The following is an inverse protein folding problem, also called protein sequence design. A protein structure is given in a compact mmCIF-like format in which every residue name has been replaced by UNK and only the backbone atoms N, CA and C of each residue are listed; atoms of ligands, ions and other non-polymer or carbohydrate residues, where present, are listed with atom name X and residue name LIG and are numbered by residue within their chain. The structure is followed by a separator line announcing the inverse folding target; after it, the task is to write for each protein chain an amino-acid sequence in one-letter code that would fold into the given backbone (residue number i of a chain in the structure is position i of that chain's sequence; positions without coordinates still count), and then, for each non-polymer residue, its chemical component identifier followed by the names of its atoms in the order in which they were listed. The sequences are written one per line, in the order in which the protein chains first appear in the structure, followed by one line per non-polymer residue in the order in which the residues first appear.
data_IF_624429007629
#
_entry.id   IF_624429007629
#
_cell.length_a   1.000
_cell.length_b   1.000
_cell.length_c   1.000
_cell.angle_alpha   90.00
_cell.angle_beta   90.00
_cell.angle_gamma   90.00
#
_symmetry.space_group_name_H-M   'P 1'
#
loop_
_entity.id
_entity.type
_entity.pdbx_description
1 polymer ?
#
# COMPACT_ATOMS: atom_id res chain seq x y z
N UNK A 1 -8.95 -2.63 -8.11
CA UNK A 1 -7.77 -1.78 -8.66
C UNK A 1 -7.26 -1.29 -9.91
N UNK A 2 -7.71 -0.15 -10.75
CA UNK A 2 -7.20 -0.03 -11.64
C UNK A 2 -5.94 0.30 -11.79
N UNK A 3 -5.24 -0.13 -13.18
CA UNK A 3 -4.04 -0.07 -13.39
C UNK A 3 -3.95 1.12 -13.88
N UNK A 4 -2.96 2.47 -13.50
CA UNK A 4 -2.86 3.79 -14.06
C UNK A 4 -1.81 3.24 -15.34
N UNK A 5 -0.70 2.57 -14.93
CA UNK A 5 0.68 2.24 -15.94
C UNK A 5 1.75 2.23 -15.26
N UNK A 6 2.73 1.98 -16.00
CA UNK A 6 4.62 1.78 -15.59
C UNK A 6 5.23 2.43 -15.71
N UNK A 7 6.07 2.71 -14.76
CA UNK A 7 6.86 3.57 -15.40
C UNK A 7 8.59 3.15 -14.33
N UNK A 8 9.30 3.72 -14.82
CA UNK A 8 10.89 3.63 -14.05
C UNK A 8 10.65 2.94 -12.78
N UNK A 9 10.11 3.79 -11.76
CA UNK A 9 9.76 3.30 -10.65
C UNK A 9 8.74 2.08 -10.08
N UNK A 10 8.29 1.52 -11.26
CA UNK A 10 7.10 0.64 -11.59
C UNK A 10 5.67 0.64 -11.90
N UNK A 11 4.94 -0.38 -11.25
CA UNK A 11 3.53 -0.65 -11.71
C UNK A 11 2.73 0.49 -11.06
N UNK A 12 1.74 1.29 -11.23
CA UNK A 12 1.09 2.59 -10.35
C UNK A 12 -0.62 1.99 -10.45
N UNK A 13 -1.01 1.73 -9.71
CA UNK A 13 -2.62 1.40 -9.02
C UNK A 13 -3.31 2.62 -8.65
N UNK A 14 -4.43 2.72 -9.20
CA UNK A 14 -5.36 3.59 -8.31
C UNK A 14 -6.62 2.65 -7.56
N UNK A 15 -7.29 2.84 -6.36
CA UNK A 15 -7.77 2.65 -5.75
C UNK A 15 -8.92 3.47 -5.28
N UNK A 16 -10.17 3.75 -5.54
CA UNK A 16 -10.96 4.32 -4.96
C UNK A 16 -12.05 3.94 -3.39
N UNK A 17 -12.25 4.89 -3.08
CA UNK A 17 -12.78 4.58 -1.75
C UNK A 17 -14.03 3.21 -1.75
N UNK A 18 -13.96 2.60 -1.03
CA UNK A 18 -14.77 1.28 -1.27
C UNK A 18 -14.49 0.26 -1.40
N UNK A 19 -13.02 0.33 -2.42
CA UNK A 19 -12.17 -0.89 -2.79
C UNK A 19 -12.12 -1.99 -2.04
N UNK A 20 -12.30 -2.93 -2.08
CA UNK A 20 -12.32 -4.74 -1.62
C UNK A 20 -10.64 -5.12 -1.23
N UNK A 21 -10.52 -4.68 0.01
CA UNK A 21 -9.18 -5.13 0.29
C UNK A 21 -9.27 -6.53 1.01
N UNK A 22 -8.35 -7.35 0.79
CA UNK A 22 -8.25 -9.04 0.67
C UNK A 22 -6.96 -8.90 1.71
N UNK A 23 -6.55 -9.71 2.77
CA UNK A 23 -5.39 -10.56 3.43
C UNK A 23 -5.54 -11.66 3.86
N UNK A 24 -5.05 -12.50 3.09
CA UNK A 24 -4.67 -13.87 3.16
C UNK A 24 -6.35 -13.93 3.64
N UNK A 25 -6.68 -15.33 4.62
CA UNK A 25 -7.57 -16.06 4.53
C UNK A 25 -8.71 -14.92 5.60
N UNK A 26 -8.20 -13.62 6.17
CA UNK A 26 -8.74 -12.45 6.58
C UNK A 26 -10.28 -12.01 5.98
N UNK A 27 -11.71 -12.01 6.82
CA UNK A 27 -12.34 -11.42 5.85
C UNK A 27 -12.21 -10.05 5.44
N UNK A 28 -12.47 -10.31 4.29
CA UNK A 28 -12.36 -8.80 3.74
C UNK A 28 -12.45 -6.80 4.23
N UNK A 29 -12.19 -6.22 4.00
CA UNK A 29 -12.68 -4.82 4.36
C UNK A 29 -12.72 -4.19 3.30
N UNK A 30 -13.73 -2.42 3.56
CA UNK A 30 -12.97 -1.78 2.22
C UNK A 30 -12.12 -0.49 2.63
N UNK A 31 -11.67 0.01 1.85
CA UNK A 31 -10.89 0.65 1.57
C UNK A 31 -11.54 2.19 2.24
N UNK A 32 -11.60 2.69 3.11
CA UNK A 32 -12.21 4.12 3.51
C UNK A 32 -11.87 5.06 2.44
N UNK A 33 -11.02 5.27 2.40
CA UNK A 33 -10.25 6.71 1.45
C UNK A 33 -9.16 6.18 -0.20
N UNK A 34 -10.16 6.53 -1.29
CA UNK A 34 -8.64 6.36 -2.07
C UNK A 34 -7.56 6.77 -2.05
N UNK A 35 -6.59 5.65 -2.85
CA UNK A 35 -4.97 5.47 -2.52
C UNK A 35 -4.83 5.28 -3.98
N UNK A 36 -3.02 5.85 -4.33
CA UNK A 36 -1.98 4.88 -5.20
C UNK A 36 -1.12 4.20 -4.85
N UNK A 37 -1.37 3.27 -5.37
CA UNK A 37 -0.05 1.86 -5.18
C UNK A 37 0.62 2.01 -6.36
N UNK A 38 2.02 2.36 -5.77
CA UNK A 38 3.42 1.88 -6.84
C UNK A 38 3.97 -0.26 -6.26
N UNK A 39 4.12 -0.61 -7.45
CA UNK A 39 4.86 -2.00 -6.84
C UNK A 39 6.00 -1.90 -7.75
N UNK A 40 7.06 -1.66 -7.46
CA UNK A 40 8.50 -1.45 -7.86
C UNK A 40 8.61 -2.44 -8.39
N UNK A 41 9.97 -3.22 -9.54
CA UNK A 41 10.29 -4.17 -9.82
C UNK A 41 11.58 -4.20 -9.17
N UNK A 42 11.15 -5.68 -9.18
CA UNK A 42 12.73 -6.33 -8.17
C UNK A 42 12.61 -5.97 -6.77
N UNK A 43 12.03 -5.17 -5.96
CA UNK A 43 12.40 -3.88 -4.86
C UNK A 43 11.22 -5.30 -3.86
N UNK A 44 11.63 -4.87 -2.21
CA UNK A 44 10.83 -5.36 -1.47
C UNK A 44 10.28 -4.31 -0.56
N UNK A 45 9.58 -3.34 -1.38
CA UNK A 45 8.62 -3.11 -0.54
C UNK A 45 7.28 -2.14 -1.32
N UNK A 46 6.73 -1.64 -1.16
CA UNK A 46 5.43 -1.05 -1.74
C UNK A 46 5.18 -0.16 -1.19
N UNK A 47 4.76 0.90 -1.62
CA UNK A 47 4.61 2.33 -1.38
C UNK A 47 3.32 2.67 -2.10
N UNK A 48 1.89 3.69 -0.42
CA UNK A 48 0.44 3.77 -0.72
C UNK A 48 0.61 4.93 -0.33
N UNK A 49 -0.22 5.71 -1.34
CA UNK A 49 -0.79 6.88 -1.30
C UNK A 49 -1.88 7.23 -0.43
N UNK A 50 -2.01 7.80 0.60
CA UNK A 50 -3.65 7.88 0.41
C UNK A 50 -4.52 9.14 0.55
N UNK A 51 -5.59 9.61 -0.36
CA UNK A 51 -6.25 10.71 0.02
C UNK A 51 -7.31 10.71 0.63
N UNK A 52 -7.27 10.77 2.34
CA UNK A 52 -7.96 11.03 3.08
C UNK A 52 -8.12 12.33 4.12
N UNK A 53 -9.14 12.14 4.82
CA UNK A 53 -8.58 13.48 5.64
C UNK A 53 -7.75 14.54 5.95
N UNK A 54 -7.22 15.76 5.43
CA UNK A 54 -6.17 16.47 5.75
C UNK A 54 -6.33 17.32 7.14
N UNK A 55 -7.75 17.49 7.54
CA UNK A 55 -7.42 17.89 8.73
C UNK A 55 -7.20 17.04 10.27
N UNK A 56 -6.87 16.06 9.92
CA UNK A 56 -6.60 15.01 11.17
C UNK A 56 -4.96 14.47 10.75
N UNK A 57 -4.20 15.26 11.65
CA UNK A 57 -3.08 15.03 11.98
C UNK A 57 -2.29 13.77 11.79
N UNK A 58 -3.08 12.58 12.65
CA UNK A 58 -2.83 11.57 12.72
C UNK A 58 -3.28 10.57 11.74
N UNK A 59 -3.89 10.73 10.80
CA UNK A 59 -4.03 10.01 9.52
C UNK A 59 -2.83 9.87 8.42
N UNK A 60 -2.89 8.73 8.21
CA UNK A 60 -1.78 8.14 7.08
C UNK A 60 -1.57 8.59 5.61
N UNK A 61 -0.65 9.47 5.44
CA UNK A 61 -0.54 9.92 4.04
C UNK A 61 0.49 9.28 3.79
N UNK A 62 1.10 8.26 3.63
CA UNK A 62 1.93 7.49 2.93
C UNK A 62 2.77 5.87 4.23
N UNK A 63 2.10 5.36 3.11
CA UNK A 63 2.47 3.36 3.60
C UNK A 63 3.58 3.18 3.04
N UNK A 64 4.60 2.74 3.63
CA UNK A 64 5.22 1.69 2.74
C UNK A 64 5.47 0.47 3.43
N UNK A 65 4.71 -0.28 2.96
CA UNK A 65 5.07 -2.07 3.36
C UNK A 65 6.46 -3.04 2.98
N UNK A 66 6.75 -3.68 3.50
CA UNK A 66 8.03 -4.48 3.28
C UNK A 66 7.39 -5.75 2.83
N UNK A 67 7.54 -5.95 1.78
CA UNK A 67 7.63 -7.33 0.92
C UNK A 67 8.58 -8.01 0.26
N UNK A 68 8.41 -9.37 -0.05
CA UNK A 68 8.94 -9.71 -1.17
C UNK A 68 8.65 -9.35 -2.48
N UNK A 69 9.92 -9.41 -3.41
CA UNK A 69 10.06 -9.15 -4.93
C UNK A 69 8.27 -9.64 -5.45
N UNK A 70 7.80 -8.45 -5.85
CA UNK A 70 6.45 -8.93 -6.56
C UNK A 70 6.67 -9.73 -8.06
N UNK A 71 5.63 -10.73 -8.36
CA UNK A 71 5.94 -11.66 -9.08
C UNK A 71 4.24 -11.42 -9.80
N UNK A 72 4.21 -11.16 -10.88
CA UNK A 72 3.22 -10.73 -12.20
C UNK A 72 2.88 -12.10 -12.76
N UNK A 73 1.81 -12.30 -11.92
CA UNK A 73 0.54 -13.78 -13.35
C UNK A 73 -0.35 -13.31 -14.07
N UNK A 74 -0.01 -12.26 -15.57
CA UNK A 74 -1.06 -11.75 -16.53
C UNK A 74 -1.61 -10.54 -15.30
N UNK A 75 -2.85 -10.40 -14.99
CA UNK A 75 -3.43 -9.44 -14.16
C UNK A 75 -3.23 -9.43 -12.84
N UNK A 76 -2.41 -10.43 -12.14
CA UNK A 76 -2.36 -10.91 -11.26
C UNK A 76 -1.06 -10.93 -10.36
N UNK A 77 -0.66 -9.94 -9.17
CA UNK A 77 0.42 -9.70 -8.45
C UNK A 77 0.46 -10.50 -7.44
N UNK A 78 1.69 -11.43 -7.10
CA UNK A 78 1.36 -11.89 -5.58
C UNK A 78 2.81 -11.37 -5.13
N UNK A 79 2.59 -11.05 -3.81
CA UNK A 79 4.16 -10.97 -2.79
C UNK A 79 3.70 -11.17 -1.30
N UNK A 80 4.75 -11.73 -0.88
CA UNK A 80 4.68 -12.01 0.80
C UNK A 80 5.18 -10.84 1.65
N UNK A 81 3.71 -10.34 2.47
CA UNK A 81 4.37 -9.23 3.62
C UNK A 81 4.53 -9.64 4.80
N UNK A 82 6.31 -9.13 5.08
CA UNK A 82 6.94 -9.15 5.86
C UNK A 82 6.81 -8.83 7.47
N UNK A 83 5.64 -8.00 7.27
CA UNK A 83 4.95 -8.05 8.16
C UNK A 83 5.95 -6.67 9.44
N UNK A 84 6.49 -5.50 8.37
CA UNK A 84 7.59 -4.35 8.53
C UNK A 84 6.69 -3.57 7.73
N UNK A 85 6.12 -2.52 8.64
CA UNK A 85 5.38 -1.55 8.03
C UNK A 85 6.48 0.08 8.05
N UNK A 86 6.48 1.00 7.45
CA UNK A 86 6.50 2.18 7.47
C UNK A 86 5.51 3.14 7.21
N UNK A 87 5.16 4.30 8.22
CA UNK A 87 3.97 5.25 8.13
C UNK A 87 4.36 6.52 8.42
N UNK A 88 4.23 7.13 7.46
CA UNK A 88 3.84 8.33 7.29
C UNK A 88 3.40 9.10 7.57
N UNK A 89 2.34 10.11 8.79
CA UNK A 89 1.23 10.61 9.16
C UNK A 89 1.25 11.54 8.69
N UNK A 90 0.29 12.62 8.04
CA UNK A 90 0.23 14.21 7.74
C UNK A 90 0.92 14.86 8.91
N UNK A 91 0.67 14.77 10.18
CA UNK A 91 1.78 15.18 11.07
C UNK A 91 3.18 15.58 10.93
N UNK A 92 3.65 15.02 9.75
CA UNK A 92 5.32 14.53 9.46
C UNK A 92 5.99 13.30 10.37
N UNK A 93 4.59 12.57 11.30
CA UNK A 93 5.37 11.93 12.06
C UNK A 93 5.59 10.45 11.54
N UNK A 94 6.62 9.96 11.23
CA UNK A 94 7.56 8.52 11.05
C UNK A 94 7.41 7.56 12.05
N UNK A 95 6.92 6.08 11.74
CA UNK A 95 6.66 5.49 12.64
C UNK A 95 7.37 3.96 11.96
N UNK A 96 7.66 3.09 12.32
CA UNK A 96 7.67 1.57 12.02
C UNK A 96 7.51 0.93 12.58
N UNK A 97 6.41 0.44 12.01
CA UNK A 97 5.61 -0.53 12.90
C UNK A 97 5.56 -2.15 12.68
N UNK A 98 6.30 -2.94 13.55
CA UNK A 98 6.77 -4.58 13.74
C UNK A 98 5.37 -5.25 14.62
N UNK A 99 4.95 -5.76 13.81
CA UNK A 99 3.76 -6.50 13.76
C UNK A 99 4.30 -7.87 14.74
N UNK A 100 5.57 -8.40 14.73
CA UNK A 100 5.88 -9.35 15.60
C UNK A 100 6.64 -8.63 17.20
N UNK A 101 6.50 -7.54 16.90
CA UNK A 101 7.71 -6.62 18.45
C UNK A 101 6.26 -6.90 19.39
#
# INVERSE_FOLDING_TARGET
MERLGEDEHGVWLWAPAGTELRRGPEDPIAAQHGFVKVIPVGQWWTGIWNDGPRSDGRSIRTYVDVITPAVWDGDTVRMVDLDLDVVHRRDGTVEVDDADA
#
